data_IF_285898699226
#
_entry.id   IF_285898699226
#
_cell.length_a   1.000
_cell.length_b   1.000
_cell.length_c   1.000
_cell.angle_alpha   90.00
_cell.angle_beta   90.00
_cell.angle_gamma   90.00
#
_symmetry.space_group_name_H-M   'P 1'
#
loop_
_entity.id
_entity.type
_entity.pdbx_description
1 polymer ?
#
# COMPACT_ATOMS: atom_id res chain seq x y z
N UNK A 1 -2.76 16.61 -24.93
CA UNK A 1 -3.65 16.63 -24.24
C UNK A 1 -3.09 15.50 -22.70
N UNK A 2 -2.28 16.31 -22.14
CA UNK A 2 -1.75 15.63 -20.92
C UNK A 2 -2.87 14.92 -20.19
N UNK A 3 -2.37 13.86 -20.49
CA UNK A 3 -3.47 13.03 -18.85
C UNK A 3 -2.41 13.58 -18.02
N UNK A 4 -3.08 14.31 -16.83
CA UNK A 4 -2.64 14.24 -15.13
C UNK A 4 -3.41 13.15 -14.90
N UNK A 5 -2.03 12.07 -14.04
CA UNK A 5 -2.38 10.97 -13.19
C UNK A 5 -2.64 11.66 -11.50
N UNK A 6 -3.51 11.55 -10.76
CA UNK A 6 -3.21 12.37 -9.32
C UNK A 6 -2.84 11.09 -8.67
N UNK A 7 -2.20 11.69 -7.72
CA UNK A 7 -1.30 10.59 -7.09
C UNK A 7 -1.93 11.15 -5.37
N UNK A 8 -2.37 10.37 -4.35
CA UNK A 8 -3.03 10.64 -2.89
C UNK A 8 -1.41 10.13 -2.68
N UNK A 9 -1.14 11.35 -0.96
CA UNK A 9 -0.56 10.53 0.06
C UNK A 9 -1.56 11.02 1.06
N UNK A 10 -1.71 10.22 1.76
CA UNK A 10 -3.33 9.74 2.54
C UNK A 10 -2.10 10.41 4.26
N UNK A 11 -2.38 11.12 5.12
CA UNK A 11 -1.50 11.02 6.03
C UNK A 11 -2.85 11.39 7.35
N UNK A 12 -3.20 10.34 8.42
CA UNK A 12 -3.91 11.06 9.38
C UNK A 12 -3.36 11.35 10.59
N UNK A 13 -3.90 12.79 10.47
CA UNK A 13 -3.44 13.37 11.79
C UNK A 13 -4.98 13.70 12.52
N UNK A 14 -4.74 13.34 13.47
CA UNK A 14 -5.80 13.82 15.10
C UNK A 14 -7.12 13.02 14.45
N UNK A 15 -7.76 12.42 13.84
CA UNK A 15 -9.19 11.70 12.69
C UNK A 15 -9.23 12.29 12.12
N UNK A 16 -8.57 13.40 11.56
CA UNK A 16 -9.36 13.99 10.06
C UNK A 16 -8.12 13.50 8.90
N UNK A 17 -8.77 13.07 8.24
CA UNK A 17 -8.58 12.45 6.67
C UNK A 17 -8.19 13.96 5.94
N UNK A 18 -7.10 13.79 5.68
CA UNK A 18 -6.17 15.29 4.92
C UNK A 18 -6.00 14.51 3.49
N UNK A 19 -6.44 14.81 2.51
CA UNK A 19 -6.40 13.82 1.28
C UNK A 19 -5.29 15.06 0.35
N UNK A 20 -4.28 14.77 0.00
CA UNK A 20 -3.43 16.31 -0.52
C UNK A 20 -3.52 15.93 -1.64
N UNK A 21 -4.49 16.03 -2.64
CA UNK A 21 -4.70 15.92 -3.98
C UNK A 21 -4.09 16.92 -4.46
N UNK A 22 -2.53 16.76 -5.82
CA UNK A 22 -1.91 18.05 -6.55
C UNK A 22 -3.22 17.76 -7.53
N UNK A 23 -4.26 18.99 -7.12
CA UNK A 23 -5.33 19.74 -8.14
C UNK A 23 -4.42 21.27 -9.38
N UNK A 24 -4.32 21.06 -10.48
CA UNK A 24 -4.26 22.37 -10.53
C UNK A 24 -6.32 22.32 -11.35
N UNK A 25 -6.59 23.40 -11.38
CA UNK A 25 -8.16 23.89 -10.96
C UNK A 25 -8.51 24.68 -12.15
N UNK A 26 -6.94 24.73 -12.98
CA UNK A 26 -7.58 25.76 -14.62
C UNK A 26 -7.95 25.11 -15.81
N UNK A 27 -8.37 24.01 -15.46
CA UNK A 27 -9.70 23.70 -17.13
C UNK A 27 -10.67 22.62 -16.63
N UNK A 28 -12.11 23.30 -15.87
CA UNK A 28 -12.61 22.76 -16.79
C UNK A 28 -14.13 24.04 -16.70
N UNK A 29 -13.66 24.01 -18.20
CA UNK A 29 -14.91 25.10 -18.96
C UNK A 29 -15.90 24.03 -18.80
N UNK A 30 -17.06 24.29 -18.96
CA UNK A 30 -18.61 23.56 -19.16
C UNK A 30 -18.81 22.13 -18.34
N UNK A 31 -19.55 22.53 -17.36
CA UNK A 31 -20.24 21.46 -16.22
C UNK A 31 -21.33 22.26 -15.54
N UNK A 32 -22.72 22.78 -15.75
CA UNK A 32 -23.66 23.25 -14.55
C UNK A 32 -23.49 22.82 -13.36
N UNK A 33 -22.57 23.11 -12.56
CA UNK A 33 -22.56 22.70 -10.89
C UNK A 33 -22.60 23.98 -10.04
N UNK A 34 -23.48 23.94 -9.80
CA UNK A 34 -23.78 25.64 -8.72
C UNK A 34 -23.56 24.74 -6.85
N UNK A 35 -22.48 24.64 -6.96
CA UNK A 35 -22.51 24.27 -5.49
C UNK A 35 -20.95 25.08 -5.16
N UNK A 36 -20.70 26.45 -4.58
CA UNK A 36 -19.78 26.68 -4.16
C UNK A 36 -19.21 25.90 -3.16
N UNK A 37 -17.99 25.13 -3.11
CA UNK A 37 -16.96 25.20 -2.40
C UNK A 37 -16.30 25.71 -1.69
N UNK A 38 -16.68 26.16 -0.44
CA UNK A 38 -16.19 27.45 0.43
C UNK A 38 -14.78 26.30 0.86
N UNK A 39 -13.69 26.80 0.85
CA UNK A 39 -12.36 26.59 1.43
C UNK A 39 -12.58 26.63 2.91
N UNK A 40 -12.45 25.61 3.76
CA UNK A 40 -12.18 25.76 5.31
C UNK A 40 -11.66 26.72 5.04
N UNK A 41 -11.78 27.92 6.09
CA UNK A 41 -10.96 29.02 6.87
C UNK A 41 -9.58 27.83 7.58
N UNK A 42 -8.44 28.66 7.34
CA UNK A 42 -7.02 27.72 7.84
C UNK A 42 -7.21 27.85 9.24
N UNK A 43 -7.01 26.74 9.47
CA UNK A 43 -7.14 26.04 11.52
C UNK A 43 -6.27 26.56 12.01
N UNK A 44 -6.81 27.75 12.86
CA UNK A 44 -5.69 28.56 13.69
C UNK A 44 -4.26 27.59 13.87
N UNK A 45 -3.18 27.75 13.60
CA UNK A 45 -2.16 27.28 14.01
C UNK A 45 -2.33 26.73 15.82
N UNK A 46 -2.75 25.57 16.27
CA UNK A 46 -2.61 25.10 17.54
C UNK A 46 -1.14 25.17 17.75
N UNK A 47 -0.49 26.29 19.21
CA UNK A 47 0.80 26.21 19.71
C UNK A 47 0.97 25.59 19.93
N UNK A 48 1.66 23.89 19.82
CA UNK A 48 1.48 22.80 20.47
C UNK A 48 2.43 23.21 21.88
N UNK A 49 3.54 24.24 21.45
CA UNK A 49 4.43 24.70 22.44
C UNK A 49 3.98 24.99 23.88
N UNK A 50 2.51 25.27 23.60
CA UNK A 50 1.86 25.60 25.40
C UNK A 50 0.96 25.31 25.80
N UNK A 51 1.50 23.41 25.46
CA UNK A 51 0.29 22.48 26.30
C UNK A 51 1.58 22.25 27.56
N UNK A 52 1.07 22.55 28.54
CA UNK A 52 2.05 22.19 29.46
C UNK A 52 2.54 20.90 29.78
N UNK A 53 4.28 20.61 29.14
CA UNK A 53 4.47 19.59 29.80
C UNK A 53 4.58 18.56 30.51
N UNK A 54 3.45 17.97 30.76
CA UNK A 54 3.67 16.85 31.70
C UNK A 54 4.77 15.70 31.07
N UNK A 55 6.23 15.95 31.56
CA UNK A 55 6.98 14.87 31.42
C UNK A 55 6.03 13.44 31.71
N UNK A 56 6.16 12.43 30.59
CA UNK A 56 5.78 11.45 30.66
C UNK A 56 6.72 10.23 31.59
N UNK A 57 6.54 9.82 33.09
CA UNK A 57 7.85 9.23 33.13
C UNK A 57 8.47 8.49 32.23
N UNK A 58 9.64 8.47 32.25
CA UNK A 58 10.46 7.08 31.82
C UNK A 58 10.47 5.98 32.49
N UNK A 59 9.22 5.29 31.33
CA UNK A 59 8.77 4.20 31.71
C UNK A 59 10.18 3.32 31.40
N UNK A 60 10.35 2.43 32.68
CA UNK A 60 11.78 1.94 32.58
C UNK A 60 11.22 1.02 31.68
N UNK A 61 11.55 0.31 30.76
CA UNK A 61 11.82 -0.69 29.84
C UNK A 61 11.86 -1.65 30.70
N UNK A 62 10.81 -2.96 31.15
CA UNK A 62 11.01 -3.24 32.02
C UNK A 62 11.85 -4.97 30.94
N UNK A 63 13.15 -4.91 31.58
CA UNK A 63 13.79 -6.40 30.36
C UNK A 63 12.76 -7.15 29.95
N UNK A 64 12.50 -7.77 28.74
CA UNK A 64 11.91 -8.61 28.04
C UNK A 64 11.63 -10.12 29.02
N UNK A 65 10.87 -10.41 29.58
CA UNK A 65 11.18 -11.65 30.15
C UNK A 65 11.72 -12.56 29.11
N UNK A 66 11.79 -14.41 29.93
CA UNK A 66 12.86 -15.08 28.57
C UNK A 66 11.47 -15.97 28.25
N UNK A 67 10.58 -15.72 28.82
CA UNK A 67 9.14 -16.44 28.00
C UNK A 67 8.31 -15.35 26.54
N UNK A 68 8.64 -14.18 26.65
CA UNK A 68 8.31 -13.32 26.10
C UNK A 68 9.29 -13.30 24.97
N UNK A 69 10.46 -13.15 24.84
CA UNK A 69 11.78 -13.53 24.34
C UNK A 69 10.97 -15.08 23.36
N UNK A 70 11.10 -15.98 24.29
CA UNK A 70 10.66 -17.24 23.48
C UNK A 70 9.33 -17.28 22.61
N UNK A 71 8.30 -16.44 23.20
CA UNK A 71 7.25 -15.92 21.93
C UNK A 71 7.34 -15.24 20.92
N UNK A 72 8.61 -14.13 20.92
CA UNK A 72 8.48 -13.58 19.85
C UNK A 72 9.20 -14.01 18.69
N UNK A 73 10.33 -14.85 19.66
CA UNK A 73 11.03 -15.95 18.68
C UNK A 73 10.30 -17.01 18.14
N UNK A 74 9.05 -17.22 18.05
CA UNK A 74 8.02 -18.14 17.89
C UNK A 74 7.62 -17.42 16.42
N UNK A 75 7.11 -16.43 16.76
CA UNK A 75 6.57 -15.46 15.69
C UNK A 75 7.10 -15.20 14.96
N UNK A 76 8.49 -15.06 14.70
CA UNK A 76 9.40 -14.62 13.75
C UNK A 76 9.67 -15.79 13.25
N UNK A 77 9.54 -17.37 13.99
CA UNK A 77 10.14 -18.54 13.11
C UNK A 77 8.59 -18.36 11.87
N UNK A 78 7.28 -18.49 12.67
CA UNK A 78 6.26 -18.91 11.81
C UNK A 78 5.76 -17.73 10.92
N UNK A 79 6.86 -16.19 10.77
CA UNK A 79 6.26 -15.53 9.94
C UNK A 79 7.75 -16.05 9.07
N UNK A 80 8.59 -16.41 9.17
CA UNK A 80 9.44 -16.70 8.24
C UNK A 80 8.86 -18.06 7.17
N UNK A 81 8.18 -18.85 7.84
CA UNK A 81 7.27 -19.66 7.11
C UNK A 81 6.31 -19.22 5.85
N UNK A 82 5.97 -18.23 6.26
CA UNK A 82 5.05 -17.26 5.64
C UNK A 82 6.36 -16.82 4.18
N UNK A 83 6.94 -16.17 4.41
CA UNK A 83 7.68 -15.10 3.75
C UNK A 83 8.49 -16.31 3.19
N UNK A 84 8.66 -17.68 3.46
CA UNK A 84 9.50 -18.67 2.49
C UNK A 84 8.42 -19.14 1.35
N UNK A 85 7.13 -18.83 1.41
CA UNK A 85 6.14 -19.04 0.60
C UNK A 85 5.60 -18.02 0.06
N UNK A 86 6.47 -17.11 -0.11
CA UNK A 86 6.05 -15.83 -0.44
C UNK A 86 4.60 -15.13 0.02
N UNK A 87 3.86 -15.41 0.95
CA UNK A 87 2.88 -15.64 1.33
C UNK A 87 3.05 -13.71 2.55
N UNK A 88 3.49 -12.88 1.43
CA UNK A 88 3.43 -11.53 2.08
C UNK A 88 2.34 -10.87 3.42
N UNK A 89 1.20 -11.45 2.76
CA UNK A 89 -0.32 -10.76 3.52
C UNK A 89 0.05 -11.58 5.07
N UNK A 90 0.05 -12.75 5.01
CA UNK A 90 -0.03 -13.14 6.03
C UNK A 90 1.38 -13.49 7.40
N UNK A 91 2.27 -13.22 6.49
CA UNK A 91 3.51 -12.77 7.01
C UNK A 91 3.46 -11.12 7.82
N UNK A 92 2.64 -10.26 7.38
CA UNK A 92 2.58 -8.60 7.67
C UNK A 92 1.51 -8.77 8.54
N UNK A 93 0.40 -9.27 8.28
CA UNK A 93 -0.54 -9.39 9.42
C UNK A 93 -0.19 -10.30 10.83
N UNK A 94 0.45 -10.94 10.91
CA UNK A 94 1.21 -11.86 11.94
C UNK A 94 1.77 -10.86 12.81
N UNK A 95 2.72 -9.94 12.02
CA UNK A 95 4.01 -9.10 12.63
C UNK A 95 3.19 -8.29 13.29
N UNK A 96 2.06 -7.49 12.14
CA UNK A 96 1.30 -6.48 12.70
C UNK A 96 0.78 -6.56 13.60
N UNK A 97 0.06 -7.67 14.24
CA UNK A 97 -0.55 -8.27 15.42
C UNK A 97 0.38 -8.57 16.82
N UNK A 98 1.91 -8.91 16.67
CA UNK A 98 3.00 -9.09 17.25
C UNK A 98 3.15 -7.80 17.64
N UNK A 99 3.46 -6.88 16.51
CA UNK A 99 3.48 -5.60 17.46
C UNK A 99 2.41 -5.04 18.45
N UNK A 100 1.37 -5.10 17.87
CA UNK A 100 0.36 -4.98 18.91
C UNK A 100 0.32 -4.87 20.33
N UNK A 101 1.37 -5.88 20.56
CA UNK A 101 1.71 -6.95 21.92
C UNK A 101 2.94 -6.29 22.39
N UNK A 102 4.00 -6.25 21.44
CA UNK A 102 5.56 -6.05 21.75
C UNK A 102 6.02 -4.81 21.11
N UNK A 103 5.26 -3.89 20.77
CA UNK A 103 5.88 -2.54 20.67
C UNK A 103 6.61 -2.13 20.01
N UNK A 104 7.85 -2.64 20.73
CA UNK A 104 9.30 -1.85 21.16
C UNK A 104 10.72 -2.98 20.58
N UNK A 105 9.74 -4.02 19.98
CA UNK A 105 10.59 -5.33 19.53
C UNK A 105 11.71 -4.96 18.05
N UNK A 106 12.51 -4.61 18.16
CA UNK A 106 13.44 -4.42 16.79
C UNK A 106 13.23 -5.05 15.74
N UNK A 107 13.58 -6.49 16.42
CA UNK A 107 13.19 -7.47 15.07
C UNK A 107 11.49 -8.33 14.55
N UNK A 108 10.71 -7.49 15.21
CA UNK A 108 9.37 -7.70 14.74
C UNK A 108 9.28 -6.28 13.97
N UNK A 109 9.45 -5.11 13.98
CA UNK A 109 9.73 -3.79 13.38
C UNK A 109 10.12 -4.28 12.07
N UNK A 110 11.67 -4.46 11.92
CA UNK A 110 12.79 -4.87 10.39
C UNK A 110 11.43 -5.94 9.60
N UNK A 111 11.02 -7.07 10.80
CA UNK A 111 10.07 -8.44 9.83
C UNK A 111 8.86 -7.79 9.27
N UNK A 112 7.87 -6.94 10.17
CA UNK A 112 7.21 -6.54 9.84
C UNK A 112 7.39 -5.31 8.38
N UNK A 113 8.00 -4.37 8.09
CA UNK A 113 9.08 -3.42 7.37
C UNK A 113 9.18 -4.42 6.18
N UNK A 114 9.67 -5.20 6.10
CA UNK A 114 10.07 -6.23 5.23
C UNK A 114 9.18 -6.39 4.28
N UNK A 115 8.26 -7.97 5.13
CA UNK A 115 6.57 -7.76 4.62
C UNK A 115 5.56 -6.80 3.94
N UNK A 116 5.89 -5.72 4.90
CA UNK A 116 5.00 -4.59 4.28
C UNK A 116 5.22 -4.40 2.91
N UNK A 117 6.55 -4.21 2.97
CA UNK A 117 7.49 -3.78 1.69
C UNK A 117 7.56 -4.63 0.28
N UNK A 118 7.26 -5.51 0.08
CA UNK A 118 7.05 -6.44 -0.81
C UNK A 118 5.31 -7.21 -0.68
N UNK A 119 4.62 -6.61 -0.04
CA UNK A 119 3.22 -6.40 -0.19
C UNK A 119 2.46 -5.48 -1.07
N UNK A 120 3.41 -4.79 -0.55
CA UNK A 120 2.61 -2.99 -1.52
C UNK A 120 3.39 -3.14 -2.74
N UNK A 121 4.99 -3.98 -2.88
CA UNK A 121 4.78 -4.39 -4.26
C UNK A 121 4.49 -4.86 -5.20
N UNK A 122 3.68 -6.11 -4.68
CA UNK A 122 2.67 -6.92 -4.90
C UNK A 122 1.37 -5.98 -5.12
N UNK A 123 1.07 -5.33 -4.62
CA UNK A 123 -0.27 -4.26 -4.89
C UNK A 123 0.15 -3.30 -6.11
N UNK A 124 1.21 -2.49 -5.87
CA UNK A 124 1.20 -1.55 -6.91
C UNK A 124 1.59 -1.79 -8.40
N UNK A 125 2.41 -2.96 -8.74
CA UNK A 125 2.10 -3.82 -9.70
C UNK A 125 1.42 -4.82 -10.26
N UNK A 126 0.15 -5.77 -9.30
CA UNK A 126 -0.74 -5.78 -10.22
C UNK A 126 -1.93 -4.89 -10.50
N UNK A 127 -1.76 -3.30 -9.88
CA UNK A 127 -2.46 -2.15 -10.70
C UNK A 127 -2.36 -2.01 -11.84
N UNK A 128 -3.03 -2.30 -12.93
CA UNK A 128 -2.77 -1.53 -14.40
C UNK A 128 -2.62 -0.09 -14.82
N UNK A 129 -3.48 0.69 -13.61
CA UNK A 129 -2.77 2.03 -14.03
C UNK A 129 -1.76 2.57 -13.28
N UNK A 130 -0.72 1.90 -12.49
CA UNK A 130 0.26 2.22 -12.09
C UNK A 130 1.87 1.70 -13.32
N UNK A 131 1.62 0.63 -13.83
CA UNK A 131 2.14 0.20 -15.18
C UNK A 131 1.90 1.54 -16.04
N UNK A 132 0.88 1.53 -16.83
CA UNK A 132 0.54 2.55 -17.59
C UNK A 132 1.18 3.89 -16.80
N UNK A 133 1.11 4.08 -15.36
CA UNK A 133 1.66 5.32 -15.43
C UNK A 133 3.60 5.46 -15.40
N UNK A 134 4.11 4.48 -15.31
CA UNK A 134 5.49 4.03 -15.20
C UNK A 134 5.87 3.72 -16.66
N UNK A 135 4.50 3.50 -17.45
CA UNK A 135 5.91 3.70 -18.62
C UNK A 135 5.51 4.97 -19.42
N UNK A 136 4.05 5.66 -19.17
CA UNK A 136 3.87 6.61 -20.10
C UNK A 136 4.53 8.19 -19.27
N UNK A 137 4.92 8.16 -18.03
CA UNK A 137 5.93 9.26 -17.04
C UNK A 137 7.17 9.60 -17.57
N UNK A 138 7.46 11.06 -17.55
CA UNK A 138 8.91 11.25 -18.37
C UNK A 138 9.52 11.37 -16.54
N UNK A 139 10.95 11.16 -16.75
CA UNK A 139 11.43 11.45 -15.85
C UNK A 139 11.48 12.98 -15.25
N UNK A 140 11.47 13.59 -15.79
CA UNK A 140 10.99 14.75 -15.19
C UNK A 140 9.64 15.50 -14.42
N UNK A 141 8.98 14.73 -14.82
CA UNK A 141 7.29 14.11 -14.54
C UNK A 141 7.38 13.58 -12.94
N UNK A 142 7.67 12.24 -12.95
CA UNK A 142 8.57 11.93 -11.95
C UNK A 142 9.56 13.01 -10.71
N UNK A 143 10.19 13.47 -10.97
CA UNK A 143 10.52 14.13 -10.34
C UNK A 143 10.17 15.47 -9.39
N UNK A 144 9.29 15.96 -10.45
CA UNK A 144 8.24 17.31 -10.37
C UNK A 144 7.30 16.26 -9.11
N UNK A 145 6.64 14.99 -8.88
CA UNK A 145 6.03 14.49 -8.23
C UNK A 145 6.52 14.37 -6.88
N UNK A 146 8.46 13.87 -6.90
CA UNK A 146 8.79 13.53 -6.09
C UNK A 146 9.13 15.10 -4.88
N UNK A 147 8.98 15.86 -5.55
CA UNK A 147 9.34 17.21 -5.30
C UNK A 147 8.00 17.50 -4.46
N UNK A 148 6.50 17.15 -4.99
CA UNK A 148 5.83 17.86 -4.68
C UNK A 148 5.46 16.91 -3.22
N UNK A 149 5.57 15.69 -3.07
CA UNK A 149 5.22 14.34 -1.85
C UNK A 149 6.33 14.92 -1.01
N UNK A 150 7.38 15.31 -1.38
CA UNK A 150 8.32 15.43 0.00
C UNK A 150 8.33 16.63 0.47
N UNK A 151 7.56 18.30 -0.53
CA UNK A 151 7.47 19.13 -0.12
C UNK A 151 6.09 19.15 1.46
N UNK A 152 5.49 18.56 0.48
CA UNK A 152 4.34 18.14 1.91
C UNK A 152 4.53 17.51 3.10
N UNK A 153 5.41 16.46 3.16
CA UNK A 153 6.07 15.59 4.04
C UNK A 153 6.41 17.18 4.86
N UNK A 154 7.52 17.76 4.29
CA UNK A 154 8.38 18.60 5.18
C UNK A 154 7.24 19.43 5.67
N UNK A 155 5.95 19.96 5.10
CA UNK A 155 5.59 20.90 5.72
C UNK A 155 4.34 20.56 6.15
N UNK A 156 3.84 19.17 6.12
CA UNK A 156 2.52 18.85 6.95
C UNK A 156 2.78 17.35 8.12
N UNK A 157 3.56 16.59 7.84
CA UNK A 157 4.02 15.62 8.69
C UNK A 157 4.59 15.87 9.81
N UNK A 158 3.81 15.11 11.01
CA UNK A 158 3.99 15.50 12.65
C UNK A 158 5.59 15.78 13.41
N UNK A 159 6.17 14.93 12.24
CA UNK A 159 7.22 14.79 12.85
C UNK A 159 8.35 15.58 11.82
N UNK A 160 9.06 16.16 12.08
CA UNK A 160 10.52 16.94 11.00
C UNK A 160 11.38 15.91 10.66
N UNK A 161 11.33 15.54 9.50
CA UNK A 161 11.61 14.75 8.31
C UNK A 161 13.56 14.91 8.43
N UNK A 162 13.77 13.23 8.82
CA UNK A 162 14.91 12.99 8.68
C UNK A 162 15.40 12.93 7.49
N UNK A 163 16.23 13.94 6.67
CA UNK A 163 16.33 13.44 5.52
C UNK A 163 17.32 12.57 5.20
N UNK A 164 18.18 12.05 6.37
CA UNK A 164 19.57 11.36 6.09
C UNK A 164 18.94 9.91 6.07
N UNK A 165 17.67 9.50 7.33
CA UNK A 165 17.15 8.43 8.04
C UNK A 165 16.33 8.15 6.35
N UNK A 166 15.15 9.15 6.49
CA UNK A 166 14.39 8.68 4.87
C UNK A 166 15.11 8.19 3.47
N UNK A 167 16.56 8.79 3.19
CA UNK A 167 17.47 8.18 2.58
C UNK A 167 17.48 6.52 2.51
N UNK A 168 17.91 6.48 3.77
CA UNK A 168 18.79 5.06 4.49
C UNK A 168 17.23 4.60 4.09
N UNK A 169 15.83 4.61 4.28
CA UNK A 169 14.89 4.13 4.04
C UNK A 169 14.45 3.65 2.47
N UNK A 170 14.67 4.04 1.73
CA UNK A 170 14.47 4.42 0.18
C UNK A 170 15.25 3.48 -0.02
N UNK A 171 16.86 3.31 0.12
CA UNK A 171 17.67 2.65 -0.50
C UNK A 171 17.38 1.25 0.13
N UNK A 172 16.94 0.99 1.26
CA UNK A 172 16.63 -0.30 1.69
C UNK A 172 15.38 -0.70 0.87
N UNK A 173 14.44 -0.13 0.92
CA UNK A 173 13.38 -0.60 0.16
C UNK A 173 13.50 -0.92 -1.46
N UNK A 174 14.42 0.17 -2.09
CA UNK A 174 14.91 -0.49 -3.38
C UNK A 174 15.87 -2.04 -3.32
N UNK A 175 16.21 -2.01 -2.31
CA UNK A 175 17.11 -3.22 -2.26
C UNK A 175 16.17 -4.44 -2.00
N UNK A 176 15.01 -4.12 -1.39
CA UNK A 176 14.13 -5.36 -1.11
C UNK A 176 13.47 -5.58 -2.86
N UNK A 177 13.10 -4.20 -3.44
CA UNK A 177 11.98 -4.41 -4.52
C UNK A 177 12.87 -5.51 -5.62
N UNK A 178 14.71 -4.89 -5.75
CA UNK A 178 15.33 -5.95 -6.69
C UNK A 178 15.34 -7.29 -5.75
N UNK A 179 14.83 -7.23 -5.01
CA UNK A 179 14.92 -9.08 -4.85
C UNK A 179 13.29 -9.87 -4.61
N UNK A 180 12.57 -8.47 -5.13
CA UNK A 180 11.39 -9.45 -5.37
C UNK A 180 10.65 -9.73 -6.84
N UNK A 181 10.73 -10.58 -7.50
CA UNK A 181 10.12 -11.70 -8.68
C UNK A 181 8.93 -10.86 -9.30
N UNK A 182 7.96 -9.98 -8.44
CA UNK A 182 6.58 -9.24 -8.71
C UNK A 182 7.26 -7.82 -9.63
N UNK A 183 8.51 -7.16 -8.68
CA UNK A 183 9.43 -5.91 -9.26
C UNK A 183 9.84 -6.41 -10.23
N UNK A 184 10.62 -7.56 -10.29
CA UNK A 184 11.46 -7.73 -11.01
C UNK A 184 10.82 -7.80 -13.13
N UNK A 185 10.10 -8.99 -12.72
CA UNK A 185 8.55 -9.48 -14.01
C UNK A 185 8.05 -8.07 -14.53
N UNK A 186 7.76 -6.85 -13.57
CA UNK A 186 6.90 -5.39 -14.17
C UNK A 186 7.97 -4.34 -14.52
N UNK A 187 9.30 -5.08 -14.49
CA UNK A 187 10.06 -4.69 -15.27
C UNK A 187 11.48 -5.14 -16.49
N UNK A 188 10.57 -6.12 -16.59
CA UNK A 188 11.25 -7.10 -18.12
C UNK A 188 12.56 -7.51 -17.68
N UNK A 189 12.40 -7.66 -16.01
CA UNK A 189 13.83 -8.63 -15.74
C UNK A 189 13.48 -9.93 -15.33
N UNK A 190 14.65 -10.74 -15.67
CA UNK A 190 14.21 -11.89 -15.00
C UNK A 190 14.59 -12.29 -13.88
N UNK A 191 13.77 -12.98 -12.77
CA UNK A 191 13.57 -13.22 -11.26
C UNK A 191 15.25 -13.54 -11.23
N UNK A 192 15.58 -14.71 -12.15
CA UNK A 192 17.35 -15.29 -11.82
C UNK A 192 18.42 -14.13 -11.66
N UNK A 193 18.22 -12.81 -11.79
CA UNK A 193 19.11 -12.02 -11.36
C UNK A 193 19.06 -11.40 -9.85
N UNK A 194 18.61 -11.80 -9.62
CA UNK A 194 17.78 -11.45 -8.27
C UNK A 194 19.20 -11.82 -6.95
N UNK A 195 19.95 -12.62 -7.25
CA UNK A 195 21.27 -13.00 -5.97
C UNK A 195 22.29 -12.16 -6.72
N UNK A 196 22.39 -11.36 -7.74
CA UNK A 196 23.50 -10.80 -8.53
C UNK A 196 22.86 -9.29 -8.00
N UNK A 197 21.70 -8.58 -7.77
CA UNK A 197 21.49 -7.38 -6.99
C UNK A 197 21.82 -7.44 -5.82
N UNK A 198 21.70 -8.24 -4.86
CA UNK A 198 22.55 -8.33 -3.47
C UNK A 198 23.79 -8.15 -3.75
N UNK A 199 24.61 -8.47 -4.44
CA UNK A 199 26.03 -7.96 -4.50
C UNK A 199 26.45 -6.69 -4.86
N UNK A 200 24.96 -6.04 -6.08
CA UNK A 200 25.11 -4.52 -7.13
C UNK A 200 24.65 -3.83 -5.58
N UNK A 201 23.77 -3.75 -4.74
CA UNK A 201 23.02 -3.16 -4.00
C UNK A 201 24.31 -2.99 -2.77
N UNK A 202 24.97 -4.01 -2.32
CA UNK A 202 26.21 -3.78 -1.14
C UNK A 202 27.23 -2.82 -2.13
N UNK A 203 27.24 -3.62 -3.15
CA UNK A 203 28.26 -2.22 -3.90
C UNK A 203 27.83 -0.55 -3.95
N UNK A 204 26.71 -0.36 -4.04
CA UNK A 204 26.08 0.98 -4.29
C UNK A 204 25.77 1.47 -2.93
N UNK A 205 25.51 0.75 -1.70
CA UNK A 205 25.62 1.30 -0.53
C UNK A 205 26.84 1.85 -0.10
N UNK A 206 28.29 0.94 -0.38
CA UNK A 206 29.57 1.73 -0.11
C UNK A 206 30.06 3.04 -0.83
N UNK A 207 28.90 3.16 -1.72
CA UNK A 207 29.19 4.22 -2.75
C UNK A 207 28.49 5.90 -1.92
N UNK A 208 27.20 5.21 -1.14
CA UNK A 208 26.79 6.18 -0.60
C UNK A 208 26.95 6.30 0.47
N UNK A 209 27.78 5.28 1.62
CA UNK A 209 27.55 5.53 2.70
C UNK A 209 28.12 7.29 3.35
N UNK A 210 29.02 7.73 2.67
CA UNK A 210 29.15 8.72 2.61
C UNK A 210 28.58 10.23 2.24
N UNK A 211 27.64 9.70 1.90
CA UNK A 211 26.48 11.08 1.64
C UNK A 211 25.99 11.39 2.60
N UNK A 212 25.68 12.63 3.32
CA UNK A 212 24.82 13.33 4.08
C UNK A 212 24.07 14.38 3.05
N UNK A 213 22.96 13.70 3.81
CA UNK A 213 21.57 14.00 3.19
C UNK A 213 20.83 14.88 4.71
N UNK A 214 21.11 16.25 4.20
CA UNK A 214 20.63 17.20 5.21
C UNK A 214 19.54 17.66 4.59
N UNK A 215 19.14 18.15 3.47
CA UNK A 215 17.85 18.80 3.29
C UNK A 215 16.99 17.78 2.01
N UNK A 216 15.57 18.34 2.03
CA UNK A 216 15.26 17.55 0.60
C UNK A 216 16.29 17.96 -0.68
N UNK A 217 16.60 19.14 -1.12
CA UNK A 217 17.22 19.00 -1.95
C UNK A 217 18.80 18.01 -2.23
N UNK A 218 19.22 17.56 -1.12
CA UNK A 218 20.28 16.94 -1.16
C UNK A 218 19.45 15.75 -1.42
N UNK A 219 18.51 15.10 -1.16
CA UNK A 219 17.69 14.15 -1.05
C UNK A 219 17.41 13.87 -2.51
N UNK A 220 16.95 15.07 -3.01
CA UNK A 220 16.12 14.84 -4.26
C UNK A 220 17.64 14.41 -5.49
N UNK A 221 18.46 15.64 -5.30
CA UNK A 221 19.96 15.20 -5.97
C UNK A 221 20.38 13.44 -6.18
N UNK A 222 20.64 13.14 -4.78
CA UNK A 222 20.76 11.43 -4.42
C UNK A 222 19.91 11.16 -5.26
N UNK A 223 18.79 10.60 -4.89
CA UNK A 223 18.01 9.82 -6.05
C UNK A 223 18.28 10.41 -7.47
N UNK A 224 18.10 11.11 -7.90
CA UNK A 224 18.92 11.61 -9.28
C UNK A 224 19.70 10.63 -10.02
N UNK A 225 20.77 10.88 -8.90
CA UNK A 225 22.19 10.22 -9.04
C UNK A 225 22.12 8.81 -8.91
N UNK A 226 21.49 7.96 -8.26
CA UNK A 226 21.05 6.78 -7.76
C UNK A 226 20.00 5.74 -8.63
N UNK A 227 19.04 6.04 -9.32
CA UNK A 227 18.00 6.37 -10.13
C UNK A 227 18.89 6.08 -11.29
N UNK A 228 19.64 6.85 -12.20
CA UNK A 228 20.55 7.11 -13.10
C UNK A 228 21.64 6.13 -13.39
N UNK A 229 21.81 6.01 -12.17
CA UNK A 229 23.13 4.79 -11.47
C UNK A 229 22.53 3.24 -12.21
N UNK A 230 21.35 3.17 -11.57
CA UNK A 230 20.29 1.90 -11.75
C UNK A 230 20.02 1.50 -12.93
N UNK A 231 19.70 2.48 -13.90
CA UNK A 231 19.33 2.34 -14.95
C UNK A 231 19.98 2.07 -15.90
N UNK A 232 21.72 2.80 -15.60
CA UNK A 232 22.55 2.25 -17.01
C UNK A 232 22.82 1.01 -16.32
N UNK A 233 23.18 0.26 -15.00
CA UNK A 233 23.91 -0.89 -14.76
C UNK A 233 22.62 -1.88 -15.00
N UNK A 234 21.08 -1.79 -14.96
CA UNK A 234 19.85 -2.93 -14.91
C UNK A 234 19.18 -2.90 -16.16
N UNK A 235 19.00 -1.01 -16.93
CA UNK A 235 18.21 -1.10 -17.46
C UNK A 235 16.73 -0.93 -17.36
N UNK A 236 17.04 -1.23 -15.66
CA UNK A 236 15.18 -0.12 -15.17
C UNK A 236 15.15 0.94 -15.56
N UNK A 237 13.82 1.11 -15.41
CA UNK A 237 13.38 2.47 -15.41
C UNK A 237 13.62 3.59 -14.60
N UNK A 238 14.40 5.08 -14.58
CA UNK A 238 14.62 5.85 -13.84
C UNK A 238 13.51 6.08 -13.00
N UNK A 239 11.94 6.18 -13.72
CA UNK A 239 11.13 6.14 -13.14
C UNK A 239 10.37 5.20 -12.35
N UNK A 240 10.69 4.10 -12.37
CA UNK A 240 10.28 3.15 -11.62
C UNK A 240 11.43 2.84 -10.61
N UNK A 241 12.52 3.15 -10.48
CA UNK A 241 13.15 3.29 -9.40
C UNK A 241 12.90 4.49 -8.31
N UNK A 242 12.67 5.77 -9.11
CA UNK A 242 12.18 6.76 -8.40
C UNK A 242 10.61 6.78 -7.43
N UNK A 243 10.23 5.91 -8.32
CA UNK A 243 8.53 5.47 -7.58
C UNK A 243 8.46 4.51 -6.82
N UNK A 244 9.51 3.58 -6.49
CA UNK A 244 10.15 2.60 -5.32
C UNK A 244 10.44 2.88 -4.29
N UNK A 245 11.48 4.27 -4.52
CA UNK A 245 12.17 4.90 -3.60
C UNK A 245 10.96 5.92 -3.09
N UNK A 246 10.21 6.36 -3.62
CA UNK A 246 9.52 7.45 -2.81
C UNK A 246 8.33 6.63 -2.13
N UNK A 247 7.74 5.79 -2.74
CA UNK A 247 6.76 4.64 -2.08
C UNK A 247 7.45 3.77 -1.05
N UNK A 248 8.12 3.77 -0.83
CA UNK A 248 9.29 2.96 0.95
C UNK A 248 9.61 3.98 1.77
N UNK A 249 9.66 5.15 1.42
CA UNK A 249 9.85 6.48 2.40
C UNK A 249 8.79 6.32 2.68
N UNK A 250 7.38 6.72 2.12
CA UNK A 250 6.24 6.90 2.60
C UNK A 250 6.18 6.14 3.58
N UNK A 251 6.15 4.99 2.95
CA UNK A 251 5.45 3.81 3.80
C UNK A 251 6.38 3.61 5.40
N UNK A 252 7.68 4.16 5.29
CA UNK A 252 8.30 4.19 6.26
C UNK A 252 8.21 5.21 7.55
N UNK A 253 7.45 6.49 7.21
CA UNK A 253 7.03 7.38 7.79
C UNK A 253 6.38 7.17 9.04
N UNK A 254 4.75 6.52 8.77
CA UNK A 254 3.85 6.11 9.99
C UNK A 254 3.28 4.83 9.04
N UNK A 255 2.66 4.43 10.56
CA UNK A 255 1.55 3.52 10.10
C UNK A 255 0.00 4.07 9.10
N UNK A 256 0.08 5.39 9.05
CA UNK A 256 -1.25 6.00 9.14
C UNK A 256 -0.51 6.77 6.82
N UNK A 257 0.53 6.81 6.68
CA UNK A 257 1.06 7.36 5.80
C UNK A 257 1.07 6.16 4.26
N UNK A 258 0.15 6.16 3.40
CA UNK A 258 0.26 5.21 2.19
C UNK A 258 0.44 6.00 0.95
N UNK A 259 1.40 5.64 0.09
CA UNK A 259 1.44 5.72 -1.03
C UNK A 259 0.22 4.59 -1.78
N UNK A 260 -0.12 5.34 -2.61
CA UNK A 260 -1.67 4.87 -3.66
C UNK A 260 -1.92 5.28 -4.81
N UNK A 261 -1.87 4.63 -5.88
CA UNK A 261 -1.69 4.30 -7.06
C UNK A 261 -3.44 4.92 -7.54
N UNK A 262 -3.43 5.26 -8.56
CA UNK A 262 -4.13 6.06 -9.54
C UNK A 262 -5.78 5.08 -9.27
N UNK A 263 -5.64 3.65 -9.12
CA UNK A 263 -6.93 2.63 -9.27
C UNK A 263 -7.21 2.79 -8.11
N UNK A 264 -6.07 2.73 -7.15
CA UNK A 264 -6.39 2.79 -5.43
C UNK A 264 -7.01 3.84 -4.71
N UNK A 265 -6.56 5.05 -5.27
CA UNK A 265 -7.29 6.28 -5.25
C UNK A 265 -8.89 6.32 -5.61
N UNK A 266 -9.08 5.53 -6.92
CA UNK A 266 -10.54 5.68 -7.13
C UNK A 266 -11.53 4.54 -6.78
N UNK A 267 -10.69 3.73 -5.76
CA UNK A 267 -11.69 2.92 -5.04
C UNK A 267 -11.52 3.43 -3.62
N UNK A 268 -10.67 4.32 -3.15
CA UNK A 268 -11.51 5.41 -1.72
C UNK A 268 -12.58 6.23 -2.16
N UNK A 269 -12.38 6.93 -3.33
CA UNK A 269 -12.90 7.90 -3.50
C UNK A 269 -14.56 7.10 -3.79
N UNK A 270 -14.30 6.14 -4.37
CA UNK A 270 -15.89 5.26 -4.77
C UNK A 270 -16.46 4.85 -3.58
N UNK A 271 -15.41 4.45 -2.40
CA UNK A 271 -16.09 4.01 -1.32
C UNK A 271 -16.46 5.18 -0.45
N UNK A 272 -16.26 6.74 -0.38
CA UNK A 272 -16.89 7.68 0.25
C UNK A 272 -17.83 8.11 -0.39
N UNK A 273 -18.22 7.79 -1.91
CA UNK A 273 -19.43 8.00 -2.28
C UNK A 273 -20.22 7.22 -1.73
N UNK A 274 -19.77 5.72 -1.25
CA UNK A 274 -20.75 4.95 -0.85
C UNK A 274 -21.20 4.57 -2.20
N UNK A 275 -20.35 3.96 -3.49
CA UNK A 275 -20.61 3.11 -4.24
C UNK A 275 -19.39 2.85 -4.71
N UNK A 276 -19.33 1.28 -5.55
CA UNK A 276 -18.06 1.05 -6.36
C UNK A 276 -19.04 -0.52 -7.19
N UNK A 277 -17.58 -0.65 -8.65
CA UNK A 277 -18.36 -1.35 -9.55
C UNK A 277 -17.47 -2.88 -8.85
N UNK A 278 -18.10 -4.18 -8.71
CA UNK A 278 -17.38 -4.98 -8.26
C UNK A 278 -18.87 -6.34 -7.99
N UNK A 279 -18.10 -7.45 -7.29
CA UNK A 279 -19.05 -8.15 -7.26
C UNK A 279 -20.48 -8.49 -5.99
N UNK A 280 -20.19 -7.64 -4.73
CA UNK A 280 -20.59 -7.29 -3.86
C UNK A 280 -20.64 -8.56 -2.76
N UNK A 281 -19.27 -9.00 -2.55
CA UNK A 281 -18.40 -9.68 -1.17
C UNK A 281 -17.72 -9.33 -0.57
N UNK A 282 -17.94 -9.08 0.93
CA UNK A 282 -17.01 -8.97 2.10
C UNK A 282 -16.50 -10.04 2.22
N UNK A 283 -14.93 -10.03 2.30
CA UNK A 283 -13.86 -10.74 1.95
C UNK A 283 -13.32 -11.03 3.42
N UNK A 284 -12.74 -12.30 4.26
CA UNK A 284 -11.81 -12.58 4.94
C UNK A 284 -10.87 -12.99 4.37
N UNK A 285 -9.88 -12.72 4.82
CA UNK A 285 -8.75 -14.10 4.23
C UNK A 285 -8.14 -14.51 6.09
N UNK A 286 -8.07 -15.89 5.86
CA UNK A 286 -7.98 -16.87 7.02
C UNK A 286 -7.03 -17.84 6.42
N UNK A 287 -5.86 -18.42 6.74
CA UNK A 287 -4.92 -19.35 7.03
C UNK A 287 -4.84 -19.53 5.37
N UNK A 288 -4.42 -18.16 4.65
CA UNK A 288 -4.51 -18.51 3.63
C UNK A 288 -5.86 -18.56 2.24
N UNK A 289 -6.68 -18.84 2.95
CA UNK A 289 -7.83 -18.94 2.11
C UNK A 289 -8.69 -17.16 2.25
N UNK A 290 -9.06 -17.04 1.36
CA UNK A 290 -10.28 -16.17 1.06
C UNK A 290 -11.85 -16.58 0.99
N UNK A 291 -12.37 -16.50 2.51
CA UNK A 291 -13.23 -16.46 2.58
C UNK A 291 -14.67 -15.75 2.57
N UNK A 292 -15.79 -15.66 2.07
CA UNK A 292 -17.00 -14.65 1.78
C UNK A 292 -17.89 -14.52 3.09
N UNK A 293 -17.48 -13.73 3.91
CA UNK A 293 -17.90 -13.13 5.40
C UNK A 293 -19.84 -12.81 5.06
N UNK A 294 -19.75 -11.93 4.16
CA UNK A 294 -21.29 -10.66 3.39
C UNK A 294 -21.22 -11.16 2.36
N UNK A 295 -22.19 -10.90 1.66
CA UNK A 295 -22.41 -11.06 0.58
C UNK A 295 -23.66 -9.54 0.93
N UNK A 296 -23.74 -8.28 -0.02
CA UNK A 296 -24.28 -7.31 0.06
C UNK A 296 -25.74 -7.68 -0.85
N UNK A 297 -26.92 -7.30 -0.66
CA UNK A 297 -28.12 -7.63 -0.79
C UNK A 297 -28.04 -7.04 -2.30
N UNK A 298 -29.20 -7.49 -3.35
CA UNK A 298 -28.97 -7.13 -4.98
C UNK A 298 -27.70 -7.09 -5.25
N UNK A 299 -26.96 -7.54 -5.08
CA UNK A 299 -25.39 -7.19 -5.87
C UNK A 299 -25.50 -8.61 -6.78
N UNK A 300 -24.25 -8.45 -7.85
CA UNK A 300 -24.22 -9.66 -8.46
C UNK A 300 -23.53 -10.84 -7.88
N UNK A 301 -23.20 -10.51 -6.52
CA UNK A 301 -22.96 -12.23 -6.26
C UNK A 301 -24.25 -12.97 -5.38
N UNK A 302 -25.02 -11.47 -4.49
CA UNK A 302 -26.22 -12.45 -4.30
C UNK A 302 -27.08 -12.78 -5.35
N UNK A 303 -26.94 -12.54 -6.59
CA UNK A 303 -27.88 -13.32 -7.83
C UNK A 303 -27.48 -14.15 -8.71
N UNK A 304 -26.14 -14.58 -8.26
CA UNK A 304 -25.33 -15.55 -8.98
C UNK A 304 -25.41 -16.60 -7.99
N UNK A 305 -25.96 -16.98 -6.80
CA UNK A 305 -26.22 -17.62 -5.76
C UNK A 305 -25.03 -17.94 -4.83
N UNK A 306 -23.65 -17.37 -4.90
CA UNK A 306 -22.80 -17.43 -3.83
C UNK A 306 -23.37 -17.35 -2.33
N UNK A 307 -22.59 -17.61 -1.41
CA UNK A 307 -23.32 -17.84 -0.01
C UNK A 307 -22.00 -17.92 0.99
N UNK A 308 -22.27 -16.90 2.09
CA UNK A 308 -21.98 -16.72 2.93
C UNK A 308 -20.73 -18.09 3.53
N UNK A 309 -19.57 -18.33 3.26
CA UNK A 309 -18.88 -19.04 4.21
C UNK A 309 -18.25 -19.59 2.89
N UNK A 310 -19.06 -19.36 1.92
CA UNK A 310 -18.10 -19.72 0.76
C UNK A 310 -16.66 -19.60 0.23
N UNK A 311 -15.54 -20.50 -0.15
CA UNK A 311 -14.08 -20.22 0.13
C UNK A 311 -13.82 -19.85 -1.00
N UNK A 312 -12.91 -19.35 -1.56
CA UNK A 312 -12.77 -18.60 -3.10
C UNK A 312 -11.25 -19.45 -3.46
N UNK A 313 -11.41 -20.56 -4.14
CA UNK A 313 -9.70 -20.84 -4.67
C UNK A 313 -9.19 -20.14 -5.72
N UNK A 314 -9.73 -19.80 -6.37
CA UNK A 314 -9.31 -19.28 -7.79
C UNK A 314 -10.69 -18.01 -7.92
N UNK A 315 -9.67 -17.23 -8.91
CA UNK A 315 -10.49 -16.17 -9.61
C UNK A 315 -9.90 -16.08 -10.97
N UNK A 316 -10.88 -16.33 -12.23
CA UNK A 316 -10.40 -15.76 -13.60
C UNK A 316 -9.45 -17.14 -13.80
N UNK A 317 -9.38 -18.23 -13.02
CA UNK A 317 -7.77 -19.39 -13.10
C UNK A 317 -7.34 -19.05 -11.94
N UNK A 318 -6.70 -18.21 -11.53
CA UNK A 318 -5.63 -18.27 -10.94
C UNK A 318 -5.60 -18.28 -9.30
N UNK A 319 -5.18 -19.06 -8.58
CA UNK A 319 -5.28 -19.74 -7.36
C UNK A 319 -5.57 -18.64 -6.48
N UNK A 320 -6.16 -18.43 -5.13
CA UNK A 320 -6.53 -17.33 -4.24
C UNK A 320 -5.50 -17.84 -3.17
N UNK A 321 -4.74 -18.66 -3.00
CA UNK A 321 -3.72 -19.58 -1.96
C UNK A 321 -2.30 -19.27 -2.24
N UNK A 322 -1.55 -18.69 -1.44
CA UNK A 322 -0.34 -18.91 -2.25
C UNK A 322 0.48 -17.56 -2.65
N UNK A 323 1.63 -16.94 -2.63
CA UNK A 323 2.08 -15.71 -2.74
C UNK A 323 1.01 -14.85 -3.57
N UNK A 324 0.37 -15.39 -4.43
CA UNK A 324 -0.65 -14.20 -5.29
C UNK A 324 -2.04 -14.36 -4.40
N UNK A 325 -2.53 -14.80 -3.65
CA UNK A 325 -3.73 -15.03 -2.91
C UNK A 325 -4.02 -13.35 -2.11
N UNK A 326 -3.84 -12.44 -2.07
CA UNK A 326 -4.09 -10.87 -1.63
C UNK A 326 -4.02 -10.25 -2.91
N UNK A 327 -3.30 -10.19 -3.24
CA UNK A 327 -3.58 -9.77 -5.22
C UNK A 327 -5.26 -9.66 -6.22
N UNK A 328 -5.30 -11.40 -5.37
CA UNK A 328 -6.41 -11.54 -6.21
C UNK A 328 -7.67 -10.87 -5.45
N UNK A 329 -7.56 -11.01 -4.19
CA UNK A 329 -8.71 -10.00 -3.29
C UNK A 329 -9.00 -8.14 -4.37
N UNK A 330 -7.50 -7.71 -4.56
CA UNK A 330 -7.98 -6.96 -5.38
C UNK A 330 -8.12 -6.83 -6.79
N UNK A 331 -8.00 -7.98 -7.49
CA UNK A 331 -8.74 -8.39 -8.91
C UNK A 331 -9.87 -8.48 -8.72
N UNK A 332 -10.34 -9.27 -7.84
CA UNK A 332 -12.36 -8.98 -7.58
C UNK A 332 -12.99 -8.00 -7.65
N UNK A 333 -12.18 -6.74 -7.09
CA UNK A 333 -13.01 -5.38 -6.84
C UNK A 333 -12.37 -4.86 -8.29
N UNK A 334 -11.26 -4.70 -8.79
CA UNK A 334 -11.15 -4.29 -9.67
C UNK A 334 -11.74 -4.80 -11.76
N UNK A 335 -11.84 -4.31 -12.32
CA UNK A 335 -12.67 -4.61 -13.32
C UNK A 335 -13.84 -3.41 -13.56
N UNK A 336 -13.80 -3.39 -15.14
CA UNK A 336 -14.89 -2.17 -15.34
C UNK A 336 -16.41 -2.94 -14.95
N UNK A 337 -17.32 -2.07 -15.57
CA UNK A 337 -18.16 -2.56 -15.02
C UNK A 337 -19.09 -3.30 -16.12
N UNK A 338 -19.72 -4.16 -15.91
CA UNK A 338 -20.10 -5.10 -17.26
C UNK A 338 -19.04 -6.44 -17.23
N UNK A 339 -17.72 -6.40 -16.91
CA UNK A 339 -17.20 -7.26 -16.90
C UNK A 339 -17.32 -8.83 -16.14
N UNK A 340 -17.05 -9.86 -16.57
CA UNK A 340 -17.06 -10.92 -15.99
C UNK A 340 -15.94 -11.36 -15.21
N UNK A 341 -16.24 -11.91 -14.14
CA UNK A 341 -15.43 -12.21 -12.70
C UNK A 341 -15.97 -14.22 -12.88
N UNK A 342 -14.97 -15.43 -12.83
CA UNK A 342 -15.13 -16.50 -13.08
C UNK A 342 -14.49 -16.80 -11.58
N UNK A 343 -15.24 -17.41 -10.46
CA UNK A 343 -15.03 -18.14 -9.32
C UNK A 343 -14.62 -19.10 -9.18
N UNK A 344 -13.70 -19.88 -8.84
CA UNK A 344 -13.72 -21.25 -8.39
C UNK A 344 -13.88 -21.11 -6.79
N UNK A 345 -14.93 -21.84 -6.60
CA UNK A 345 -15.45 -21.50 -5.07
C UNK A 345 -15.47 -22.88 -4.16
N UNK A 346 -15.45 -23.13 -2.95
CA UNK A 346 -15.28 -24.49 -2.32
C UNK A 346 -16.37 -24.26 -1.37
N UNK A 347 -17.63 -24.52 -1.76
CA UNK A 347 -18.34 -24.51 -1.05
C UNK A 347 -18.52 -25.93 0.46
N UNK A 348 -19.53 -25.76 1.67
CA UNK A 348 -19.23 -26.38 3.29
C UNK A 348 -20.01 -27.70 2.59
N UNK A 349 -19.24 -29.11 2.42
CA UNK A 349 -19.21 -30.22 2.02
C UNK A 349 -18.37 -30.34 0.67
N UNK A 350 -17.48 -30.15 0.95
CA UNK A 350 -16.25 -29.76 -0.13
C UNK A 350 -16.32 -29.53 -1.36
N UNK A 351 -17.87 -29.48 -1.69
CA UNK A 351 -18.14 -29.22 -2.97
C UNK A 351 -17.30 -27.98 -4.26
N UNK A 352 -16.63 -28.39 -4.96
CA UNK A 352 -16.05 -27.06 -5.47
C UNK A 352 -16.73 -26.66 -7.23
N UNK A 353 -17.28 -25.79 -7.14
CA UNK A 353 -17.42 -25.54 -8.51
C UNK A 353 -17.51 -24.08 -8.78
N UNK A 354 -17.71 -23.79 -10.27
CA UNK A 354 -17.10 -22.29 -10.78
C UNK A 354 -18.69 -21.52 -10.78
N UNK A 355 -18.30 -20.21 -10.47
CA UNK A 355 -19.62 -19.68 -10.64
C UNK A 355 -18.99 -18.02 -11.36
N UNK A 356 -19.68 -17.94 -12.74
CA UNK A 356 -19.16 -16.47 -12.96
C UNK A 356 -20.34 -15.41 -12.50
N UNK A 357 -19.65 -14.04 -12.11
CA UNK A 357 -20.44 -12.77 -11.47
C UNK A 357 -19.70 -11.63 -12.74
N UNK A 358 -21.14 -11.02 -13.12
CA UNK A 358 -20.90 -9.86 -13.88
C UNK A 358 -20.87 -8.74 -12.75
N UNK A 359 -19.59 -7.85 -13.12
CA UNK A 359 -19.15 -6.69 -12.27
C UNK A 359 -20.22 -5.68 -12.77
N UNK A 360 -20.67 -4.88 -11.50
CA UNK A 360 -21.80 -4.04 -11.74
C UNK A 360 -21.49 -2.90 -10.91
N UNK A 361 -21.79 -1.87 -10.70
CA UNK A 361 -22.05 -0.75 -9.36
C UNK A 361 -23.10 -1.00 -8.64
N UNK A 362 -22.40 -1.27 -7.38
CA UNK A 362 -22.94 -1.76 -5.90
C UNK A 362 -23.09 -0.21 -5.62
N UNK A 363 -24.54 -0.23 -4.31
CA UNK A 363 -24.52 0.84 -4.00
C UNK A 363 -24.31 -0.02 -2.24
N UNK A 364 -23.62 0.28 -1.38
CA UNK A 364 -23.62 0.62 0.15
C UNK A 364 -24.45 1.42 0.76
N UNK A 365 -25.58 1.34 1.43
CA UNK A 365 -26.61 2.33 1.90
C UNK A 365 -25.48 2.46 3.66
N UNK A 366 -25.13 3.68 3.74
CA UNK A 366 -24.85 4.40 4.64
C UNK A 366 -25.29 4.40 5.81
N UNK A 367 -26.27 3.42 6.33
CA UNK A 367 -27.55 3.02 7.52
C UNK A 367 -27.64 1.90 6.93
N UNK A 368 -27.37 0.55 7.79
CA UNK A 368 -28.03 -0.08 7.81
C UNK A 368 -28.90 -0.97 9.35
N UNK A 369 -29.96 -1.05 9.38
CA UNK A 369 -30.57 -1.63 10.81
C UNK A 369 -31.39 -0.82 11.37
N UNK A 370 -31.61 0.11 11.05
CA UNK A 370 -32.31 1.12 11.56
C UNK A 370 -33.56 0.82 12.97
N UNK A 371 -33.52 0.88 13.99
CA UNK A 371 -34.15 0.08 15.11
C UNK A 371 -34.52 1.37 15.70
N UNK A 372 -35.62 1.58 16.63
CA UNK A 372 -36.20 2.24 17.20
C UNK A 372 -35.96 1.34 18.34
N UNK A 373 -35.50 2.07 19.50
CA UNK A 373 -34.90 1.59 20.50
C UNK A 373 -35.79 2.23 21.43
N UNK A 374 -37.48 1.58 22.01
CA UNK A 374 -38.36 2.34 23.47
C UNK A 374 -37.47 2.26 24.54
#
# INVERSE_FOLDING_TARGET
MKKFIHFLVITLISGNIFLLSGMDLRSQESGNYSGQWVAPAPLNRIDLKKIPGKTLPVQQISPISAVQQNEISQIIEQGQGFIQASDWFSARSLFEKALKKYPDDIRLHRAFAKARCHFEIGLRYSDPSYRDYLNGTSFDDAMYLFDEIFANVQDYHVDTPNWNELFLFGMNGLEVSFSDPVFLRGNNIDSEYSPRFQQYFTSLRRQTDNWSINSLNDLRKSIQVVAHRIKEDTGISDVAIIMEFVSDIICSLDTYSAYLTAGQINDVYSMIDGHFVGLGVELKAENGDLTIVRIIPHSPAAESGLQVGDRILAVDGVPTSGPNGVDMSGSMRQGEEGSVATLTIRRTGDEIREVSVTRRQINVPSVENVQVID
#
